data_IF_464189373728
#
_entry.id   IF_464189373728
#
_cell.length_a   1.000
_cell.length_b   1.000
_cell.length_c   1.000
_cell.angle_alpha   90.00
_cell.angle_beta   90.00
_cell.angle_gamma   90.00
#
_symmetry.space_group_name_H-M   'P 1'
#
loop_
_entity.id
_entity.type
_entity.pdbx_description
1 polymer ?
#
# COMPACT_ATOMS: atom_id res chain seq x y z
N UNK A 1 -15.07 -24.11 62.88
CA UNK A 1 -15.97 -23.56 61.20
C UNK A 1 -15.42 -23.50 60.13
N UNK A 2 -14.49 -24.49 59.58
CA UNK A 2 -13.45 -24.28 58.59
C UNK A 2 -14.18 -23.78 57.18
N UNK A 3 -13.36 -22.43 57.16
CA UNK A 3 -13.18 -21.80 55.39
C UNK A 3 -12.72 -22.69 54.92
N UNK A 4 -13.23 -23.10 53.19
CA UNK A 4 -12.65 -24.51 52.80
C UNK A 4 -11.67 -23.50 52.06
N UNK A 5 -9.80 -24.59 51.58
CA UNK A 5 -9.45 -23.96 50.90
C UNK A 5 -9.49 -23.92 49.44
N UNK A 6 -10.91 -24.02 48.89
CA UNK A 6 -10.92 -23.96 47.27
C UNK A 6 -11.24 -22.26 46.62
N UNK A 7 -12.04 -21.75 47.64
CA UNK A 7 -11.96 -20.05 47.37
C UNK A 7 -10.58 -19.08 46.84
N UNK A 8 -9.82 -19.82 47.88
CA UNK A 8 -8.83 -18.94 47.39
C UNK A 8 -7.93 -19.61 46.34
N UNK A 9 -7.92 -20.49 45.93
CA UNK A 9 -7.59 -20.85 44.72
C UNK A 9 -8.02 -20.55 43.47
N UNK A 10 -9.40 -20.06 43.50
CA UNK A 10 -10.26 -19.31 42.37
C UNK A 10 -9.82 -17.70 42.76
N UNK A 11 -9.36 -17.01 44.05
CA UNK A 11 -9.26 -16.07 43.28
C UNK A 11 -8.18 -15.74 43.18
N UNK A 12 -6.71 -16.59 42.88
CA UNK A 12 -5.83 -16.54 42.49
C UNK A 12 -5.28 -16.71 41.20
N UNK A 13 -6.63 -17.56 40.42
CA UNK A 13 -7.05 -17.35 38.73
C UNK A 13 -7.44 -17.10 38.47
N UNK A 14 -8.67 -15.47 38.73
CA UNK A 14 -8.95 -14.46 38.35
C UNK A 14 -7.92 -12.96 38.12
N UNK A 15 -6.59 -13.35 38.99
CA UNK A 15 -5.54 -12.39 38.23
C UNK A 15 -4.13 -12.76 37.49
N UNK A 16 -4.50 -13.80 36.71
CA UNK A 16 -3.89 -14.13 35.53
C UNK A 16 -4.59 -13.98 34.07
N UNK A 17 -5.18 -13.49 33.69
CA UNK A 17 -5.66 -13.22 32.50
C UNK A 17 -5.73 -11.29 32.36
N UNK A 18 -4.35 -11.04 32.84
CA UNK A 18 -3.70 -9.40 32.14
C UNK A 18 -3.29 -10.16 30.98
N UNK A 19 -4.17 -9.87 29.71
CA UNK A 19 -3.29 -9.89 28.61
C UNK A 19 -2.05 -8.47 28.41
N UNK A 20 -1.05 -9.51 28.85
CA UNK A 20 -0.27 -8.67 28.63
C UNK A 20 0.01 -7.98 26.98
N UNK A 21 -0.73 -6.77 27.01
CA UNK A 21 0.23 -5.49 26.17
C UNK A 21 1.35 -5.55 26.36
N UNK A 22 2.51 -6.42 26.21
CA UNK A 22 3.45 -5.58 26.03
C UNK A 22 3.33 -4.05 24.91
N UNK A 23 3.27 -2.79 25.35
CA UNK A 23 2.66 -1.86 24.50
C UNK A 23 4.22 -1.31 24.04
N UNK A 24 4.41 -0.78 22.89
CA UNK A 24 5.54 -0.59 22.57
C UNK A 24 6.35 0.20 23.63
N UNK A 25 6.86 -0.07 24.84
CA UNK A 25 8.23 0.38 25.29
C UNK A 25 9.30 0.82 24.50
N UNK A 26 9.41 2.55 23.93
CA UNK A 26 10.55 2.43 23.21
C UNK A 26 10.09 3.82 22.09
N UNK A 27 10.63 4.23 21.21
CA UNK A 27 11.20 5.33 20.42
C UNK A 27 9.50 4.73 19.16
N UNK A 28 9.11 3.93 19.43
CA UNK A 28 7.64 3.83 18.77
C UNK A 28 6.33 3.92 18.94
N UNK A 29 6.57 4.79 20.48
CA UNK A 29 5.19 5.09 21.12
C UNK A 29 5.66 6.65 20.64
N UNK A 30 6.03 6.85 20.25
CA UNK A 30 6.29 8.47 19.34
C UNK A 30 5.00 8.50 18.21
N UNK A 31 5.50 7.03 17.48
CA UNK A 31 4.31 7.27 16.06
C UNK A 31 3.38 6.68 16.87
N UNK A 32 3.11 6.53 17.66
CA UNK A 32 1.34 5.94 18.39
C UNK A 32 0.24 7.03 17.87
N UNK A 33 -0.55 6.63 16.95
CA UNK A 33 -1.77 7.48 16.46
C UNK A 33 -2.59 6.75 17.34
N UNK A 34 -3.02 7.61 18.35
CA UNK A 34 -4.11 7.73 19.72
C UNK A 34 -5.56 7.93 18.87
N UNK A 35 -6.04 8.70 18.45
CA UNK A 35 -6.92 8.71 17.44
C UNK A 35 -7.00 9.42 15.96
N UNK A 36 -8.06 8.97 15.01
CA UNK A 36 -7.59 9.38 13.71
C UNK A 36 -8.78 10.43 14.09
N UNK A 37 -8.94 11.72 13.16
CA UNK A 37 -10.31 12.50 13.25
C UNK A 37 -11.32 11.62 12.64
N UNK A 38 -12.49 11.37 13.12
CA UNK A 38 -13.85 11.12 12.94
C UNK A 38 -13.81 9.27 12.84
N UNK A 39 -12.79 8.78 13.91
CA UNK A 39 -12.38 7.26 13.95
C UNK A 39 -13.36 6.95 14.49
N UNK A 40 -13.61 5.85 14.65
CA UNK A 40 -15.07 4.82 15.26
C UNK A 40 -14.11 4.13 16.18
N UNK A 41 -14.47 4.05 17.50
CA UNK A 41 -13.86 3.19 18.79
C UNK A 41 -13.16 1.88 18.04
N UNK A 42 -11.60 1.46 18.27
CA UNK A 42 -11.21 0.51 17.81
C UNK A 42 -10.33 -0.45 18.88
N UNK A 43 -9.86 -1.38 19.22
CA UNK A 43 -9.43 -2.04 20.42
C UNK A 43 -8.31 -2.35 19.58
N UNK A 44 -7.65 -2.43 18.26
CA UNK A 44 -6.17 -2.55 18.45
C UNK A 44 -5.21 -0.97 17.93
N UNK A 45 -4.42 -1.71 18.40
CA UNK A 45 -3.02 -0.22 18.11
C UNK A 45 -2.80 0.31 16.75
N UNK A 46 -2.59 1.25 16.48
CA UNK A 46 -1.98 1.97 15.02
C UNK A 46 -0.70 2.86 15.57
N UNK A 47 0.03 2.92 13.98
CA UNK A 47 1.25 3.86 14.29
C UNK A 47 1.44 4.28 13.26
N UNK A 48 2.13 5.64 12.80
CA UNK A 48 2.26 5.96 11.72
C UNK A 48 3.74 6.88 11.82
N UNK A 49 4.78 7.06 10.94
CA UNK A 49 5.84 7.96 11.18
C UNK A 49 6.82 7.52 10.23
N UNK A 50 7.86 8.23 10.30
CA UNK A 50 9.03 8.01 9.26
C UNK A 50 10.31 7.17 9.97
N UNK A 51 11.07 6.60 8.95
CA UNK A 51 12.08 5.90 8.98
C UNK A 51 13.02 6.91 7.90
N UNK A 52 14.12 6.75 8.23
CA UNK A 52 15.27 7.98 7.52
C UNK A 52 15.95 6.61 6.79
N UNK A 53 15.83 6.07 5.44
CA UNK A 53 16.65 5.20 4.90
C UNK A 53 17.87 5.86 4.32
N UNK A 54 18.41 7.09 3.78
CA UNK A 54 19.68 7.59 3.53
C UNK A 54 20.14 8.81 4.44
N UNK A 55 20.42 8.59 5.27
CA UNK A 55 21.09 10.20 5.87
C UNK A 55 21.96 11.30 5.40
N UNK A 56 22.33 10.43 4.28
CA UNK A 56 23.21 11.55 3.60
C UNK A 56 22.32 12.54 2.73
N UNK A 57 21.35 11.93 2.10
CA UNK A 57 20.18 12.89 1.45
C UNK A 57 18.74 12.92 1.72
N UNK A 58 19.10 12.47 3.39
CA UNK A 58 17.92 12.86 4.59
C UNK A 58 16.64 12.28 3.79
N UNK A 59 16.47 11.03 3.59
CA UNK A 59 15.57 10.56 3.00
C UNK A 59 14.60 9.43 3.37
N UNK A 60 13.56 10.10 4.04
CA UNK A 60 12.69 9.45 5.05
C UNK A 60 11.54 9.03 4.19
N UNK A 61 11.04 7.63 4.15
CA UNK A 61 9.64 6.81 3.74
C UNK A 61 8.78 6.51 4.91
N UNK A 62 7.67 7.20 4.78
CA UNK A 62 6.63 7.10 5.45
C UNK A 62 5.67 5.82 5.24
N UNK A 63 5.30 5.46 6.86
CA UNK A 63 3.95 4.32 7.15
C UNK A 63 3.13 4.55 8.18
N UNK A 64 2.26 3.47 7.56
CA UNK A 64 0.84 3.27 8.49
C UNK A 64 0.95 1.85 8.79
N UNK A 65 0.84 1.93 9.81
CA UNK A 65 0.98 0.12 10.55
C UNK A 65 -0.39 0.11 11.42
N UNK A 66 -1.08 -1.12 11.76
CA UNK A 66 -2.46 -1.41 11.96
C UNK A 66 -2.48 -2.72 12.39
N UNK A 67 -1.63 -3.05 13.56
CA UNK A 67 -2.27 -4.21 14.61
C UNK A 67 -3.25 -4.87 14.34
N UNK A 68 -3.13 -6.26 14.46
CA UNK A 68 -3.89 -7.04 14.48
C UNK A 68 -5.37 -6.84 15.53
N UNK A 69 -6.69 -6.94 15.35
CA UNK A 69 -7.30 -6.87 16.04
C UNK A 69 -7.93 -7.75 17.62
N UNK A 70 -7.49 -8.95 16.82
CA UNK A 70 -7.36 -10.01 17.85
C UNK A 70 -5.94 -10.71 17.93
N UNK A 71 -5.32 -10.71 19.48
CA UNK A 71 -4.13 -11.00 19.22
C UNK A 71 -2.89 -10.64 18.48
N UNK A 72 -2.67 -9.73 18.46
CA UNK A 72 -1.47 -9.28 17.54
C UNK A 72 0.03 -10.14 17.73
N UNK A 73 -0.05 -10.33 18.98
CA UNK A 73 1.24 -11.25 19.21
C UNK A 73 1.10 -12.53 18.56
N UNK A 74 0.07 -13.52 17.94
CA UNK A 74 0.24 -14.35 17.56
C UNK A 74 0.12 -14.39 15.91
N UNK A 75 -0.53 -13.28 15.82
CA UNK A 75 -0.79 -12.70 14.17
C UNK A 75 0.45 -12.51 13.10
N UNK A 76 0.89 -12.94 11.83
CA UNK A 76 2.09 -12.43 11.04
C UNK A 76 2.32 -11.17 10.76
N UNK A 77 2.78 -10.53 10.54
CA UNK A 77 3.49 -9.35 9.97
C UNK A 77 3.24 -9.50 8.24
N UNK A 78 2.25 -8.37 7.50
CA UNK A 78 2.24 -7.98 6.56
C UNK A 78 2.67 -6.72 5.92
N UNK A 79 3.82 -6.82 5.23
CA UNK A 79 3.56 -5.44 4.28
C UNK A 79 3.23 -5.64 2.99
N UNK A 80 2.22 -4.20 3.17
CA UNK A 80 1.92 -3.63 1.74
C UNK A 80 2.37 -2.61 0.91
N UNK A 81 2.05 -2.87 -0.33
CA UNK A 81 2.57 -2.27 -1.91
C UNK A 81 1.94 -1.89 -2.74
N UNK A 82 1.12 -0.52 -2.72
CA UNK A 82 0.59 -0.26 -4.10
C UNK A 82 1.43 -0.08 -5.22
N UNK A 83 1.16 0.33 -6.52
CA UNK A 83 2.00 0.15 -7.47
C UNK A 83 2.04 1.68 -8.11
N UNK A 84 1.45 1.37 -9.54
CA UNK A 84 1.74 2.58 -10.22
C UNK A 84 2.53 3.05 -11.47
N UNK A 85 3.42 2.63 -11.52
CA UNK A 85 4.73 3.08 -10.21
C UNK A 85 3.94 4.64 -9.89
N UNK A 86 4.25 4.97 -8.53
CA UNK A 86 4.10 5.70 -7.64
C UNK A 86 2.71 6.02 -7.23
N UNK A 87 1.88 5.26 -6.87
CA UNK A 87 0.79 5.26 -6.02
C UNK A 87 0.60 5.03 -4.26
N UNK A 88 0.24 5.56 -3.90
CA UNK A 88 0.23 5.47 -2.03
C UNK A 88 -0.29 4.50 -1.76
N UNK A 89 0.31 3.53 -0.89
CA UNK A 89 -0.03 2.06 -0.17
C UNK A 89 -1.24 3.12 1.05
N UNK A 90 -0.91 4.10 1.52
CA UNK A 90 -1.65 4.54 2.41
C UNK A 90 -3.36 4.79 2.06
N UNK A 91 -3.37 5.63 1.04
CA UNK A 91 -4.30 6.16 0.44
C UNK A 91 -5.26 4.87 -0.32
N UNK A 92 -4.43 4.65 -1.56
CA UNK A 92 -5.24 2.96 -2.09
C UNK A 92 -5.59 1.72 -1.39
N UNK A 93 -4.01 1.16 -0.53
CA UNK A 93 -4.12 -0.05 0.31
C UNK A 93 -4.80 0.24 1.64
N UNK A 94 -4.87 0.77 2.39
CA UNK A 94 -4.92 1.63 3.46
C UNK A 94 -6.40 2.35 4.26
N UNK A 95 -6.63 2.81 3.18
CA UNK A 95 -7.90 3.82 3.31
C UNK A 95 -8.80 3.13 2.29
N UNK A 96 -9.09 2.47 0.87
CA UNK A 96 -9.39 2.63 -0.14
C UNK A 96 -9.22 1.01 -0.51
N UNK A 97 -9.00 -0.05 0.24
CA UNK A 97 -9.11 -1.56 -0.04
C UNK A 97 -9.30 -2.43 1.54
N UNK A 98 -8.02 -2.90 2.06
CA UNK A 98 -7.79 -3.88 3.16
C UNK A 98 -7.60 -3.30 4.45
N UNK A 99 -7.11 -1.87 4.73
CA UNK A 99 -6.67 -1.58 5.58
C UNK A 99 -7.95 -1.24 6.62
N UNK A 100 -7.99 -0.90 7.79
CA UNK A 100 -8.91 -0.59 8.79
C UNK A 100 -10.40 0.11 8.70
N UNK A 101 -10.09 0.89 7.56
CA UNK A 101 -11.16 2.16 7.68
C UNK A 101 -11.09 2.64 6.03
N UNK A 102 -12.43 3.34 6.20
CA UNK A 102 -13.08 3.92 4.73
C UNK A 102 -13.05 5.38 4.99
N UNK A 103 -12.60 6.22 4.36
CA UNK A 103 -12.89 7.86 4.45
C UNK A 103 -14.88 7.86 4.05
N UNK A 104 -15.57 8.59 5.05
CA UNK A 104 -16.88 8.75 4.34
C UNK A 104 -16.98 10.07 4.87
N UNK A 105 -16.82 11.18 3.79
CA UNK A 105 -16.96 12.74 4.34
C UNK A 105 -15.37 13.40 5.22
N UNK A 106 -16.72 13.40 6.63
CA UNK A 106 -15.33 13.84 7.77
C UNK A 106 -15.06 12.87 8.47
N UNK A 107 -15.87 11.73 8.36
CA UNK A 107 -15.84 10.56 9.29
C UNK A 107 -14.79 9.57 8.61
N UNK A 108 -14.40 8.20 9.52
CA UNK A 108 -14.25 7.26 8.81
C UNK A 108 -14.90 6.18 9.11
N UNK A 109 -15.38 5.27 8.67
CA UNK A 109 -16.63 3.69 8.75
C UNK A 109 -14.96 2.84 8.70
N UNK A 110 -15.23 1.93 9.77
CA UNK A 110 -14.75 0.86 9.80
C UNK A 110 -14.85 -0.22 8.42
N UNK A 111 -13.72 -0.97 8.20
CA UNK A 111 -14.00 -1.68 6.96
C UNK A 111 -14.18 -3.29 7.66
N UNK A 112 -15.58 -3.93 7.56
CA UNK A 112 -15.41 -4.91 8.16
C UNK A 112 -14.75 -6.30 7.61
N UNK A 113 -14.29 -6.34 6.37
CA UNK A 113 -13.15 -7.07 5.68
C UNK A 113 -11.68 -6.56 5.85
N UNK A 114 -11.82 -6.11 6.69
CA UNK A 114 -10.22 -5.41 7.01
C UNK A 114 -9.19 -6.48 6.91
N UNK A 115 -7.93 -6.79 6.50
CA UNK A 115 -7.16 -7.71 6.41
C UNK A 115 -6.14 -7.80 7.85
N UNK A 116 -6.36 -6.46 8.51
CA UNK A 116 -5.45 -6.37 10.12
C UNK A 116 -6.24 -7.41 11.08
N UNK A 117 -7.84 -8.07 10.74
CA UNK A 117 -8.59 -9.01 11.38
C UNK A 117 -7.59 -9.75 11.82
N UNK A 118 -6.70 -10.50 10.03
CA UNK A 118 -6.43 -11.96 10.32
C UNK A 118 -4.53 -11.41 10.04
N UNK A 119 -4.00 -10.04 10.60
CA UNK A 119 -2.61 -9.81 10.46
C UNK A 119 -2.47 -8.68 10.83
N UNK A 120 -0.88 -8.35 11.75
CA UNK A 120 -0.67 -7.12 11.50
C UNK A 120 -0.50 -6.36 10.47
N UNK A 121 -0.58 -5.26 10.05
CA UNK A 121 -0.81 -4.60 8.68
C UNK A 121 0.36 -3.80 8.40
N UNK A 122 1.73 -3.19 7.76
CA UNK A 122 2.02 -2.58 7.36
C UNK A 122 2.11 -2.17 6.26
N UNK A 123 1.80 -0.41 5.99
CA UNK A 123 1.27 -0.12 4.65
C UNK A 123 2.52 1.00 4.65
N UNK A 124 3.28 0.95 3.69
CA UNK A 124 4.52 1.59 2.69
C UNK A 124 4.49 2.72 1.95
N UNK A 125 4.76 3.87 2.23
CA UNK A 125 4.34 4.75 0.93
C UNK A 125 5.93 4.67 0.34
N UNK A 126 6.11 4.26 -0.91
CA UNK A 126 7.44 3.91 -2.15
C UNK A 126 6.83 4.47 -3.29
N UNK A 127 8.03 4.47 -3.98
CA UNK A 127 9.16 4.92 -3.66
C UNK A 127 9.25 6.67 -2.91
N UNK A 128 10.21 6.90 -2.71
CA UNK A 128 10.79 8.88 -2.78
C UNK A 128 9.84 9.36 -3.56
N UNK A 129 8.66 10.71 -2.72
CA UNK A 129 7.96 11.08 -3.57
C UNK A 129 6.49 10.61 -3.84
N UNK A 130 6.39 9.33 -3.59
CA UNK A 130 4.57 9.40 -3.36
C UNK A 130 4.43 9.37 -1.83
N UNK A 131 3.28 10.50 -2.12
CA UNK A 131 2.70 10.60 -0.60
C UNK A 131 3.33 11.86 0.44
N UNK A 132 3.49 10.68 1.78
CA UNK A 132 4.72 11.68 2.53
C UNK A 132 5.69 11.33 2.56
N UNK A 133 6.57 10.58 2.08
CA UNK A 133 7.58 10.75 1.95
C UNK A 133 8.39 11.87 1.29
N UNK A 134 9.78 12.19 2.22
CA UNK A 134 10.62 13.35 1.43
C UNK A 134 11.87 12.73 1.70
N UNK A 135 13.14 13.89 0.79
CA UNK A 135 14.30 13.96 1.34
C UNK A 135 14.27 15.91 1.48
N UNK A 136 15.66 15.74 1.83
CA UNK A 136 16.09 17.24 2.14
C UNK A 136 16.25 17.87 0.85
N UNK A 137 17.30 16.66 0.15
CA UNK A 137 18.00 17.02 -0.99
C UNK A 137 17.48 16.67 -2.48
N UNK A 138 17.16 17.25 -2.82
CA UNK A 138 16.23 17.33 -4.40
C UNK A 138 16.53 16.11 -5.66
N UNK A 139 18.23 16.08 -5.45
CA UNK A 139 18.76 14.66 -6.18
C UNK A 139 17.76 13.88 -5.38
N UNK A 140 17.40 13.14 -4.72
CA UNK A 140 17.15 12.09 -3.83
C UNK A 140 15.61 11.80 -5.03
N UNK A 141 14.86 12.78 -5.64
CA UNK A 141 13.95 12.31 -6.33
C UNK A 141 14.10 12.29 -7.81
N UNK A 142 15.38 12.11 -8.41
CA UNK A 142 15.96 12.14 -10.20
C UNK A 142 16.47 10.86 -10.07
N UNK A 143 15.57 10.26 -10.86
CA UNK A 143 16.36 8.62 -11.44
C UNK A 143 16.12 8.02 -10.69
N UNK A 144 14.57 7.73 -9.99
CA UNK A 144 14.12 6.98 -9.11
C UNK A 144 14.37 5.28 -9.93
N UNK A 145 14.14 3.86 -9.41
CA UNK A 145 14.51 3.11 -10.20
C UNK A 145 13.97 2.00 -9.44
N UNK A 146 13.68 0.91 -9.84
CA UNK A 146 12.86 -0.34 -8.92
C UNK A 146 14.19 -0.86 -7.90
N UNK A 147 15.91 -1.05 -8.68
CA UNK A 147 16.70 -1.48 -7.88
C UNK A 147 17.01 -0.15 -6.48
N UNK A 148 16.51 1.38 -6.33
CA UNK A 148 16.88 2.20 -5.49
C UNK A 148 15.41 2.16 -4.67
N UNK A 149 14.39 1.70 -5.16
CA UNK A 149 13.27 1.48 -4.33
C UNK A 149 13.04 0.23 -3.78
N UNK A 150 13.81 -1.03 -3.89
CA UNK A 150 13.99 -2.08 -3.33
C UNK A 150 15.01 -1.99 -2.20
N UNK A 151 16.54 -1.70 -2.40
CA UNK A 151 17.18 -0.72 -1.42
C UNK A 151 16.62 -0.20 -0.33
N UNK A 152 15.86 0.87 -0.68
CA UNK A 152 15.52 1.87 0.09
C UNK A 152 14.14 1.19 1.13
N UNK A 153 13.56 0.24 0.38
CA UNK A 153 12.42 -0.62 0.68
C UNK A 153 13.09 -1.51 2.32
N UNK A 154 14.14 -2.10 1.85
CA UNK A 154 15.38 -2.99 2.32
C UNK A 154 15.69 -2.19 3.78
N UNK A 155 16.22 -1.35 3.23
CA UNK A 155 16.73 -0.48 4.20
C UNK A 155 16.04 0.24 5.69
N UNK A 156 14.73 0.67 5.14
CA UNK A 156 13.20 0.86 5.42
C UNK A 156 12.92 -0.08 6.46
N UNK A 157 12.30 -1.63 6.13
CA UNK A 157 12.44 -2.40 7.31
C UNK A 157 13.14 -2.83 8.16
N UNK A 158 14.89 -2.90 8.05
CA UNK A 158 15.36 -2.42 8.90
C UNK A 158 15.54 -2.47 9.97
N UNK A 159 15.60 -0.67 9.43
CA UNK A 159 15.09 0.18 10.79
C UNK A 159 14.07 0.01 10.96
N UNK A 160 13.06 -0.35 10.60
CA UNK A 160 11.68 -0.63 11.32
C UNK A 160 11.64 -1.36 12.48
N UNK A 161 12.24 -2.44 12.28
CA UNK A 161 12.52 -3.92 13.19
C UNK A 161 13.47 -2.92 14.30
N UNK A 162 14.61 -2.44 14.39
CA UNK A 162 14.42 -1.34 15.70
C UNK A 162 13.88 -0.70 16.24
N UNK A 163 13.00 -0.40 15.53
CA UNK A 163 11.97 0.72 16.46
C UNK A 163 11.07 -0.02 16.98
N UNK A 164 10.76 -1.28 16.17
CA UNK A 164 9.45 -2.10 16.44
C UNK A 164 10.25 -3.49 16.80
N UNK A 165 10.68 -3.94 17.92
CA UNK A 165 11.57 -4.77 17.81
C UNK A 165 10.88 -6.26 18.74
N UNK A 166 9.71 -5.93 18.89
CA UNK A 166 8.70 -6.94 19.22
C UNK A 166 8.34 -7.65 18.06
N UNK A 167 8.10 -7.09 16.67
CA UNK A 167 7.71 -7.97 15.28
C UNK A 167 9.07 -8.79 14.90
N UNK A 168 10.13 -8.78 15.65
CA UNK A 168 11.52 -9.35 14.90
C UNK A 168 11.26 -11.23 14.59
N UNK A 169 11.72 -11.83 14.09
CA UNK A 169 11.30 -13.24 13.79
C UNK A 169 9.43 -13.57 13.71
N UNK A 170 9.00 -12.27 13.32
CA UNK A 170 7.78 -13.00 13.37
C UNK A 170 7.37 -13.25 11.70
N UNK A 171 7.13 -14.28 11.73
CA UNK A 171 6.09 -14.85 10.22
C UNK A 171 6.00 -13.49 9.43
N UNK A 172 6.73 -12.88 7.90
CA UNK A 172 6.34 -12.20 7.54
C UNK A 172 5.79 -12.26 6.13
N UNK A 173 5.24 -11.68 5.32
CA UNK A 173 4.50 -11.76 4.05
C UNK A 173 4.48 -10.37 3.95
N UNK A 174 5.24 -10.23 1.75
CA UNK A 174 5.45 -9.01 1.19
C UNK A 174 4.29 -9.35 0.40
N UNK A 175 3.48 -8.28 0.59
CA UNK A 175 1.67 -8.07 -0.51
C UNK A 175 1.65 -6.66 -0.91
N UNK A 176 1.01 -6.75 -2.26
CA UNK A 176 0.85 -6.07 -2.91
C UNK A 176 0.21 -6.18 -4.45
N UNK A 177 -0.19 -4.88 -4.65
CA UNK A 177 -0.78 -5.01 -6.09
C UNK A 177 0.04 -4.38 -7.53
N UNK A 178 -0.77 -4.19 -8.81
CA UNK A 178 -0.04 -3.55 -9.95
C UNK A 178 1.39 -3.69 -10.06
N UNK A 179 1.87 -2.46 -10.25
CA UNK A 179 3.29 -2.34 -10.36
C UNK A 179 4.39 -2.76 -9.00
N UNK A 180 3.49 -3.02 -7.98
CA UNK A 180 4.14 -3.93 -6.77
C UNK A 180 4.73 -5.58 -7.39
N UNK A 181 3.79 -5.89 -8.85
CA UNK A 181 4.73 -7.13 -8.96
C UNK A 181 6.12 -6.78 -9.62
N UNK A 182 6.64 -5.49 -9.76
CA UNK A 182 8.01 -5.32 -9.63
C UNK A 182 9.11 -5.01 -8.26
N UNK A 183 8.07 -4.24 -7.38
CA UNK A 183 9.04 -4.35 -6.14
C UNK A 183 8.79 -5.24 -5.17
N UNK A 184 8.04 -6.53 -5.02
CA UNK A 184 7.79 -7.41 -4.15
C UNK A 184 8.80 -8.43 -4.53
N UNK A 185 8.89 -8.84 -5.64
CA UNK A 185 10.16 -9.62 -6.13
C UNK A 185 11.74 -9.44 -5.46
N UNK A 186 11.52 -8.07 -6.28
CA UNK A 186 13.15 -7.74 -5.87
C UNK A 186 13.06 -7.63 -4.73
N UNK A 187 12.42 -6.69 -3.83
CA UNK A 187 12.93 -6.69 -2.54
C UNK A 187 12.93 -7.92 -1.68
N UNK A 188 12.19 -8.96 -1.97
CA UNK A 188 12.56 -10.28 -1.24
C UNK A 188 13.15 -10.91 -1.57
N UNK A 189 14.21 -10.55 -2.75
CA UNK A 189 15.63 -11.31 -3.05
C UNK A 189 16.95 -10.97 -2.68
N UNK A 190 16.63 -9.14 -2.39
CA UNK A 190 17.31 -8.41 -1.39
C UNK A 190 17.33 -9.00 0.46
N UNK A 191 16.23 -9.05 0.62
CA UNK A 191 16.07 -9.61 1.65
C UNK A 191 16.82 -11.15 1.82
N UNK A 192 16.61 -12.49 1.28
CA UNK A 192 17.05 -13.43 0.97
C UNK A 192 18.55 -13.43 0.85
N UNK A 193 18.97 -12.65 -0.20
CA UNK A 193 20.58 -11.98 0.32
C UNK A 193 20.59 -11.36 0.95
N UNK A 194 20.18 -10.64 2.28
CA UNK A 194 20.77 -10.08 3.45
C UNK A 194 20.45 -11.00 4.63
N UNK A 195 19.90 -12.64 4.46
CA UNK A 195 19.52 -13.34 5.40
C UNK A 195 20.85 -14.26 5.17
N UNK A 196 21.58 -14.31 4.33
CA UNK A 196 22.71 -15.13 4.51
C UNK A 196 23.95 -14.56 5.14
N UNK A 197 24.00 -13.39 4.88
CA UNK A 197 24.67 -12.91 6.22
C UNK A 197 24.40 -12.42 7.67
N UNK A 198 23.11 -11.75 7.76
CA UNK A 198 22.54 -11.89 9.23
C UNK A 198 20.59 -11.71 9.24
N UNK A 199 20.39 -13.23 9.69
CA UNK A 199 18.74 -13.69 9.65
C UNK A 199 18.37 -12.46 10.30
N UNK A 200 17.42 -12.00 9.82
CA UNK A 200 16.58 -10.78 10.02
C UNK A 200 14.85 -10.65 9.39
N UNK A 201 14.28 -11.42 8.69
CA UNK A 201 13.34 -11.50 8.01
C UNK A 201 13.18 -13.12 7.68
N UNK A 202 11.94 -13.11 8.63
CA UNK A 202 11.53 -14.18 8.47
C UNK A 202 10.13 -14.69 7.64
N UNK A 203 10.66 -14.55 6.30
CA UNK A 203 10.07 -14.25 5.27
C UNK A 203 9.00 -15.90 5.15
N UNK A 204 7.65 -15.60 4.38
CA UNK A 204 6.79 -16.82 4.24
C UNK A 204 6.48 -16.82 3.12
N UNK A 205 6.10 -15.96 2.15
CA UNK A 205 5.71 -15.84 1.43
C UNK A 205 5.18 -14.61 0.30
N UNK A 206 5.18 -14.51 -0.76
CA UNK A 206 4.39 -13.42 -1.65
C UNK A 206 3.23 -13.50 -2.09
N UNK A 207 2.36 -12.46 -1.49
CA UNK A 207 1.21 -12.31 -2.36
C UNK A 207 0.72 -11.10 -3.39
N UNK A 208 0.64 -11.57 -4.64
CA UNK A 208 0.49 -10.18 -5.84
C UNK A 208 -0.46 -10.01 -6.48
N UNK A 209 -1.65 -9.20 -6.21
CA UNK A 209 -2.97 -8.94 -6.91
C UNK A 209 -2.60 -8.07 -8.21
N UNK A 210 -3.17 -8.64 -8.78
CA UNK A 210 -3.13 -8.11 -10.43
C UNK A 210 -1.44 -7.31 -10.72
N UNK A 211 -0.74 -8.12 -10.61
CA UNK A 211 0.58 -7.66 -10.83
C UNK A 211 0.54 -7.55 -12.05
N UNK A 212 1.88 -6.74 -12.50
CA UNK A 212 2.37 -6.35 -13.45
C UNK A 212 3.86 -7.31 -13.33
N UNK A 213 4.25 -8.32 -14.37
CA UNK A 213 5.23 -8.88 -14.25
C UNK A 213 6.05 -9.38 -15.22
N UNK A 214 5.38 -9.16 -16.49
CA UNK A 214 6.28 -9.21 -17.63
C UNK A 214 5.24 -8.10 -18.47
N UNK A 215 6.14 -6.94 -19.19
CA UNK A 215 5.75 -6.12 -19.33
C UNK A 215 4.90 -6.12 -20.98
N UNK A 216 5.94 -7.36 -21.75
CA UNK A 216 4.96 -6.84 -23.07
C UNK A 216 3.69 -8.12 -23.04
N UNK A 217 3.54 -9.67 -22.35
CA UNK A 217 2.91 -10.10 -22.01
C UNK A 217 2.09 -9.49 -21.06
N UNK A 218 1.54 -8.99 -20.56
CA UNK A 218 0.49 -8.44 -19.77
C UNK A 218 -0.33 -7.22 -20.52
N UNK A 219 1.01 -6.44 -20.83
CA UNK A 219 -0.20 -5.17 -21.67
C UNK A 219 -0.66 -5.61 -22.64
N UNK A 220 -0.07 -6.56 -23.56
CA UNK A 220 -0.60 -7.16 -24.71
C UNK A 220 -1.71 -8.05 -24.47
N UNK A 221 -2.30 -8.64 -23.40
CA UNK A 221 -3.29 -9.68 -22.87
C UNK A 221 -4.70 -8.48 -22.98
N UNK A 222 -4.05 -7.47 -22.81
CA UNK A 222 -5.40 -6.16 -23.01
C UNK A 222 -6.42 -6.15 -23.83
N UNK A 223 -5.49 -6.49 -25.15
CA UNK A 223 -6.33 -6.75 -26.72
C UNK A 223 -7.40 -8.12 -26.64
N UNK A 224 -7.12 -8.70 -25.91
CA UNK A 224 -7.20 -10.01 -26.06
C UNK A 224 -8.61 -10.00 -25.21
N UNK A 225 -8.51 -9.42 -23.57
CA UNK A 225 -9.52 -9.45 -22.84
C UNK A 225 -10.56 -8.05 -23.00
N UNK A 226 -9.85 -7.17 -23.51
CA UNK A 226 -11.34 -6.69 -24.52
C UNK A 226 -12.27 -6.83 -25.32
N UNK A 227 -11.47 -7.87 -26.35
CA UNK A 227 -12.56 -8.61 -27.06
C UNK A 227 -13.33 -9.77 -27.29
N UNK A 228 -12.84 -10.22 -26.03
CA UNK A 228 -13.36 -11.59 -25.77
C UNK A 228 -14.47 -11.35 -24.65
N UNK A 229 -14.75 -10.03 -24.40
CA UNK A 229 -15.20 -9.36 -23.10
C UNK A 229 -16.61 -8.42 -24.23
N UNK A 230 -16.17 -8.43 -25.50
CA UNK A 230 -17.12 -7.53 -26.23
C UNK A 230 -16.96 -5.80 -26.15
N UNK A 231 -16.03 -5.66 -25.51
CA UNK A 231 -15.49 -4.13 -25.51
C UNK A 231 -15.39 -3.46 -26.90
N UNK A 232 -14.81 -4.56 -27.35
CA UNK A 232 -13.87 -3.87 -28.91
C UNK A 232 -14.70 -4.90 -30.20
N UNK A 233 -14.36 -4.26 -31.33
CA UNK A 233 -14.47 -5.20 -32.55
C UNK A 233 -13.72 -5.97 -33.09
N UNK A 234 -14.11 -6.84 -33.55
CA UNK A 234 -12.78 -7.81 -34.66
C UNK A 234 -12.27 -6.96 -35.39
N UNK A 235 -12.41 -5.77 -35.94
CA UNK A 235 -11.31 -5.31 -36.64
C UNK A 235 -10.68 -4.24 -35.29
N UNK A 236 -11.34 -4.27 -34.27
CA UNK A 236 -9.93 -3.39 -33.83
C UNK A 236 -9.29 -4.03 -32.81
N UNK A 237 -9.78 -5.56 -32.36
CA UNK A 237 -9.03 -6.49 -31.91
C UNK A 237 -7.55 -6.51 -32.73
N UNK A 238 -7.75 -6.69 -34.43
CA UNK A 238 -6.54 -7.02 -35.06
C UNK A 238 -5.60 -6.17 -35.73
N UNK A 239 -6.03 -4.77 -35.30
CA UNK A 239 -5.80 -3.23 -35.56
C UNK A 239 -4.50 -3.24 -33.85
N UNK A 240 -5.03 -3.72 -32.93
CA UNK A 240 -4.56 -3.32 -31.67
C UNK A 240 -3.74 -4.85 -31.60
N UNK A 241 -3.63 -6.05 -32.23
CA UNK A 241 -2.52 -6.92 -31.82
C UNK A 241 -1.52 -6.85 -33.10
N UNK A 242 -1.82 -6.31 -34.60
CA UNK A 242 -0.51 -6.25 -35.56
C UNK A 242 -0.63 -4.89 -35.65
N UNK A 243 -1.09 -3.76 -35.39
CA UNK A 243 -0.69 -1.90 -35.88
C UNK A 243 0.15 -1.79 -34.84
N UNK A 244 -0.66 -1.66 -33.68
CA UNK A 244 0.39 -0.93 -32.35
C UNK A 244 -0.39 -1.68 -31.71
N UNK A 245 0.10 -3.06 -30.63
CA UNK A 245 0.37 -3.54 -29.17
C UNK A 245 0.40 -2.44 -28.36
N UNK A 246 -0.11 -2.77 -27.35
CA UNK A 246 -0.41 -1.93 -26.07
C UNK A 246 0.87 -1.46 -25.20
N UNK A 247 1.85 -2.30 -25.37
CA UNK A 247 3.27 -2.37 -24.60
C UNK A 247 4.15 -1.38 -26.24
N UNK A 248 3.99 -1.53 -27.00
CA UNK A 248 4.64 -0.75 -27.88
C UNK A 248 4.08 0.93 -27.61
N UNK A 249 2.38 0.82 -27.26
CA UNK A 249 1.71 2.55 -27.29
C UNK A 249 2.30 3.10 -25.70
N UNK A 250 2.29 1.91 -25.07
CA UNK A 250 3.01 2.21 -23.36
C UNK A 250 4.23 2.89 -23.37
N UNK A 251 5.42 1.91 -24.02
CA UNK A 251 6.84 2.14 -24.31
C UNK A 251 6.64 3.86 -25.19
N UNK A 252 6.11 4.26 -25.99
CA UNK A 252 6.22 5.41 -26.91
C UNK A 252 5.52 6.45 -26.03
N UNK A 253 4.48 6.42 -25.67
CA UNK A 253 4.01 7.40 -24.61
C UNK A 253 5.25 7.49 -23.45
N UNK A 254 5.67 6.65 -22.56
CA UNK A 254 6.96 7.42 -21.50
C UNK A 254 7.83 7.70 -22.35
N UNK A 255 8.35 7.22 -23.50
CA UNK A 255 9.30 8.32 -24.64
C UNK A 255 8.73 9.55 -25.21
N UNK A 256 7.51 10.26 -24.57
CA UNK A 256 7.08 11.50 -24.92
C UNK A 256 6.77 11.81 -26.50
N UNK A 257 6.59 10.65 -27.15
CA UNK A 257 6.17 10.67 -28.31
C UNK A 257 5.61 9.26 -28.72
N UNK A 258 4.28 9.36 -29.20
CA UNK A 258 3.06 8.42 -29.61
C UNK A 258 3.51 8.42 -31.15
N UNK A 259 3.57 7.24 -32.01
CA UNK A 259 3.68 7.35 -33.64
C UNK A 259 1.94 7.25 -33.77
N UNK A 260 2.01 7.74 -34.90
CA UNK A 260 0.82 7.96 -35.73
C UNK A 260 0.09 6.71 -35.61
N UNK A 261 0.36 6.04 -36.26
CA UNK A 261 -0.19 4.40 -36.02
C UNK A 261 -0.27 4.21 -34.66
N UNK A 262 -0.15 4.19 -34.04
CA UNK A 262 -0.19 3.83 -32.55
C UNK A 262 -1.38 4.90 -31.42
N UNK A 263 -1.70 5.83 -32.32
CA UNK A 263 -2.28 7.23 -31.86
C UNK A 263 -3.55 6.91 -32.54
N UNK A 264 -3.60 6.47 -33.71
CA UNK A 264 -4.73 5.84 -34.51
C UNK A 264 -5.47 4.37 -33.97
N UNK A 265 -5.10 3.73 -33.20
CA UNK A 265 -5.29 2.08 -32.49
C UNK A 265 -6.10 2.49 -31.23
N UNK A 266 -4.96 3.42 -30.51
CA UNK A 266 -6.39 3.66 -29.14
C UNK A 266 -7.01 4.48 -29.18
N UNK A 267 -7.14 5.35 -30.06
CA UNK A 267 -8.24 6.38 -30.46
C UNK A 267 -9.45 5.40 -30.83
N UNK A 268 -9.15 4.39 -31.74
CA UNK A 268 -10.44 2.90 -31.91
C UNK A 268 -10.53 2.44 -30.54
N UNK A 269 -9.95 1.94 -30.15
CA UNK A 269 -10.23 1.26 -29.25
C UNK A 269 -11.17 2.08 -27.89
N UNK A 270 -10.36 2.96 -27.23
CA UNK A 270 -10.50 4.14 -26.85
C UNK A 270 -12.47 4.64 -27.17
N UNK A 271 -12.80 4.76 -28.03
CA UNK A 271 -13.91 4.80 -29.02
C UNK A 271 -15.11 4.00 -28.41
N UNK A 272 -14.53 3.01 -28.94
CA UNK A 272 -15.43 1.41 -28.51
C UNK A 272 -15.51 0.94 -27.02
N UNK A 273 -14.44 1.24 -25.78
CA UNK A 273 -14.59 0.79 -24.63
C UNK A 273 -15.14 2.35 -24.19
N UNK A 274 -15.75 3.51 -24.89
CA UNK A 274 -15.89 4.95 -24.34
C UNK A 274 -15.33 5.03 -23.12
N UNK A 275 -15.83 6.10 -22.86
CA UNK A 275 -15.80 6.91 -21.09
C UNK A 275 -15.99 6.61 -20.02
N UNK A 276 -17.13 5.45 -20.45
CA UNK A 276 -18.28 4.97 -19.42
C UNK A 276 -17.51 3.23 -18.65
N UNK A 277 -16.67 3.28 -19.74
CA UNK A 277 -16.47 1.81 -19.13
C UNK A 277 -14.82 2.31 -17.66
N UNK A 278 -14.94 1.57 -17.01
CA UNK A 278 -13.75 1.62 -16.36
C UNK A 278 -12.55 0.47 -16.51
N UNK A 279 -11.14 0.89 -16.73
CA UNK A 279 -10.45 -0.12 -17.61
C UNK A 279 -9.83 -1.10 -16.28
N UNK A 280 -10.26 -0.74 -14.79
CA UNK A 280 -9.57 -1.38 -13.93
C UNK A 280 -11.02 -1.94 -13.58
N UNK A 281 -11.95 -1.72 -13.83
CA UNK A 281 -13.00 -3.48 -13.75
C UNK A 281 -14.05 -2.69 -14.79
N UNK A 282 -14.05 -3.44 -15.82
CA UNK A 282 -15.05 -2.83 -16.90
C UNK A 282 -16.64 -3.71 -16.70
N UNK A 283 -16.76 -3.84 -15.42
CA UNK A 283 -18.10 -4.44 -15.26
C UNK A 283 -19.11 -3.82 -14.16
N UNK A 284 -18.52 -2.19 -13.72
CA UNK A 284 -18.72 -1.12 -12.85
C UNK A 284 -18.91 0.07 -13.27
N UNK A 285 -19.92 0.80 -13.11
CA UNK A 285 -19.83 2.18 -13.36
C UNK A 285 -18.96 3.48 -13.10
N UNK A 286 -18.41 3.96 -14.26
CA UNK A 286 -17.19 5.01 -14.04
C UNK A 286 -17.89 5.93 -12.85
N UNK A 287 -17.08 6.14 -11.79
CA UNK A 287 -17.20 7.08 -10.86
C UNK A 287 -16.90 8.65 -11.40
N UNK A 288 -17.81 9.46 -11.76
CA UNK A 288 -17.82 10.63 -12.25
C UNK A 288 -17.75 11.73 -11.14
N UNK A 289 -16.53 12.02 -10.52
CA UNK A 289 -16.76 13.14 -9.39
C UNK A 289 -17.47 14.14 -9.29
N UNK A 290 -18.04 14.78 -10.55
CA UNK A 290 -19.02 15.80 -10.56
C UNK A 290 -20.02 15.30 -9.98
N UNK A 291 -20.50 14.53 -10.38
CA UNK A 291 -22.12 13.84 -9.87
C UNK A 291 -21.93 12.35 -8.59
N UNK A 292 -21.13 11.91 -8.55
CA UNK A 292 -21.13 10.89 -7.85
C UNK A 292 -19.70 10.94 -6.50
N UNK A 293 -19.86 10.39 -5.60
CA UNK A 293 -19.11 10.17 -4.21
C UNK A 293 -18.16 9.15 -4.49
N UNK A 294 -16.82 9.70 -5.35
CA UNK A 294 -15.82 8.73 -5.75
C UNK A 294 -14.99 8.28 -4.62
N UNK A 295 -14.48 7.07 -3.75
CA UNK A 295 -14.07 6.42 -3.02
C UNK A 295 -12.18 7.04 -2.67
N UNK A 296 -11.42 7.35 -4.10
CA UNK A 296 -10.50 8.25 -4.32
C UNK A 296 -10.90 9.89 -3.95
N UNK A 297 -12.19 10.41 -4.12
CA UNK A 297 -11.88 11.57 -3.96
C UNK A 297 -12.58 12.19 -2.16
N UNK A 298 -12.96 10.92 -1.77
CA UNK A 298 -13.18 10.60 -0.59
C UNK A 298 -12.00 10.76 0.73
N UNK A 299 -10.75 9.81 0.11
CA UNK A 299 -9.77 9.26 0.49
C UNK A 299 -8.72 10.35 0.21
N UNK A 300 -8.66 11.48 -0.39
CA UNK A 300 -8.11 12.68 -1.25
C UNK A 300 -8.21 13.83 0.04
N UNK A 301 -9.61 13.62 0.27
CA UNK A 301 -9.80 14.97 0.82
C UNK A 301 -9.83 15.34 2.20
N UNK A 302 -9.82 13.34 3.11
CA UNK A 302 -9.54 13.46 4.40
C UNK A 302 -8.06 12.98 4.40
N UNK A 303 -7.13 12.93 3.53
CA UNK A 303 -5.95 12.66 3.98
C UNK A 303 -5.47 14.40 3.39
N UNK A 304 -5.74 15.21 2.90
CA UNK A 304 -5.46 16.62 2.72
C UNK A 304 -6.26 17.04 3.97
N UNK A 305 -6.58 17.20 5.05
CA UNK A 305 -7.38 17.50 6.60
C UNK A 305 -5.82 17.98 7.38
N UNK A 306 -5.82 19.23 7.74
CA UNK A 306 -4.44 19.33 8.52
C UNK A 306 -4.84 18.79 9.88
N UNK A 307 -6.04 18.36 10.30
CA UNK A 307 -5.75 17.29 11.59
C UNK A 307 -5.88 16.27 11.46
N UNK A 308 -6.13 15.17 10.18
CA UNK A 308 -5.75 14.11 9.73
C UNK A 308 -4.09 13.78 9.87
N UNK A 309 -3.40 14.71 9.35
CA UNK A 309 -1.82 14.73 8.96
C UNK A 309 -1.23 14.75 10.69
N UNK A 310 -1.73 16.14 11.47
CA UNK A 310 -0.87 15.94 12.47
C UNK A 310 -1.10 14.57 13.09
N UNK A 311 -2.68 14.06 12.67
CA UNK A 311 -2.95 12.56 14.18
C UNK A 311 -2.30 11.34 13.12
N UNK A 312 -1.69 11.76 11.79
CA UNK A 312 -0.71 10.47 11.90
C UNK A 312 1.04 10.75 11.71
N UNK A 313 1.18 12.11 12.08
CA UNK A 313 2.24 12.32 12.26
C UNK A 313 3.11 12.68 11.12
N UNK A 314 2.02 12.87 9.88
CA UNK A 314 2.53 13.38 8.29
C UNK A 314 2.59 14.83 7.97
N UNK A 315 3.84 15.03 7.17
CA UNK A 315 3.84 15.87 6.97
C UNK A 315 4.32 16.08 5.40
N UNK A 316 3.75 17.51 4.43
CA UNK A 316 3.77 17.26 3.35
C UNK A 316 5.05 18.41 2.94
N UNK A 317 6.02 17.43 2.74
CA UNK A 317 7.51 18.73 2.15
C UNK A 317 7.71 18.44 1.22
N UNK A 318 7.98 19.59 0.37
CA UNK A 318 7.60 19.61 -1.32
C UNK A 318 6.80 19.66 -2.15
N UNK A 319 5.47 19.36 -1.27
CA UNK A 319 4.52 19.38 -2.02
C UNK A 319 3.35 19.98 -1.47
N UNK A 320 1.94 20.79 -2.16
CA UNK A 320 1.27 21.63 -1.09
C UNK A 320 -0.37 20.79 -0.79
N UNK A 321 -0.11 19.11 -1.33
CA UNK A 321 -1.48 18.65 -1.30
C UNK A 321 -0.92 16.97 -1.56
N UNK A 322 -1.09 16.19 -0.83
CA UNK A 322 -0.96 14.90 -0.97
C UNK A 322 -2.09 14.70 -1.88
N UNK A 323 -1.55 13.45 -2.83
CA UNK A 323 -2.02 13.02 -4.26
C UNK A 323 -2.04 11.38 -4.03
N UNK A 324 -3.17 10.36 -4.95
CA UNK A 324 -3.01 8.76 -4.85
C UNK A 324 -1.42 8.16 -5.67
N UNK A 325 -1.51 9.10 -6.52
CA UNK A 325 -0.53 8.64 -7.49
C UNK A 325 0.42 10.20 -7.95
N UNK A 326 1.61 9.93 -7.67
CA UNK A 326 2.35 11.13 -7.86
C UNK A 326 3.21 10.78 -9.48
N UNK A 327 3.44 11.27 -10.45
CA UNK A 327 3.78 11.53 -11.60
C UNK A 327 5.21 11.72 -11.84
#
# INVERSE_FOLDING_TARGET
MMMKPLVLFLLQLLMSSCLVMVDCFGPCELDRVVQLPGQPPVMFQQYSGYITVDEKKQKSLFYYFAEAEFDPFSKPLVLWLNGGPGCSSLGVGAFSENGPFRPNGQVLIRNEHSWNTEANMLYLEAPIGVGFPYAADSSAYDGVTDLITARDNLAFLQKWFLKFPQYKNRSLFITGESYAGHYIPQLAELMLQHNKKEYLFNLKGLALGNPVLEFATDFNSRAEFFWSHGLISDTTYKMFTSTCNYSRYVSEYYRGSVSAPCSRVMTQVSTETSKFVDKYDVTLDVCISSIDVCVEDETVNYLNRVDVQMALHARLVGVRRWSVCSK
#
